data_IF_221897022111
#
_entry.id   IF_221897022111
#
_cell.length_a   1.000
_cell.length_b   1.000
_cell.length_c   1.000
_cell.angle_alpha   90.00
_cell.angle_beta   90.00
_cell.angle_gamma   90.00
#
_symmetry.space_group_name_H-M   'P 1'
#
loop_
_entity.id
_entity.type
_entity.pdbx_description
1 polymer ?
#
# COMPACT_ATOMS: atom_id res chain seq x y z
N UNK A 1 0.67 13.64 5.11
CA UNK A 1 1.43 12.16 4.71
C UNK A 1 3.24 12.29 4.42
N UNK A 2 3.52 11.36 4.01
CA UNK A 2 4.87 10.69 3.90
C UNK A 2 5.67 10.57 2.21
N UNK A 3 5.93 11.63 2.38
CA UNK A 3 6.67 11.45 0.27
C UNK A 3 8.14 11.38 0.67
N UNK A 4 7.87 10.19 -0.36
CA UNK A 4 9.48 9.31 -0.40
C UNK A 4 9.90 8.12 0.70
N UNK A 5 8.98 8.49 1.47
CA UNK A 5 8.82 6.99 2.38
C UNK A 5 8.64 6.05 1.98
N UNK A 6 9.44 4.78 2.46
CA UNK A 6 9.21 3.27 2.00
C UNK A 6 8.52 2.82 2.56
N UNK A 7 7.52 2.09 1.50
CA UNK A 7 6.50 1.05 2.38
C UNK A 7 6.54 -0.68 1.78
N UNK A 8 5.89 -1.35 2.38
CA UNK A 8 5.81 -2.77 2.57
C UNK A 8 4.56 -2.86 2.49
N UNK A 9 4.20 -3.78 1.52
CA UNK A 9 2.75 -4.43 1.26
C UNK A 9 2.63 -5.89 1.62
N UNK A 10 2.03 -6.21 2.47
CA UNK A 10 1.74 -7.63 2.57
C UNK A 10 0.43 -8.64 2.67
N UNK A 11 -0.15 -9.07 1.77
CA UNK A 11 -1.43 -9.31 1.74
C UNK A 11 -1.94 -9.77 3.23
N UNK A 12 -3.16 -9.29 3.56
CA UNK A 12 -3.91 -9.37 4.65
C UNK A 12 -4.96 -10.72 5.23
N UNK A 13 -5.56 -10.10 3.92
CA UNK A 13 -6.64 -11.04 3.54
C UNK A 13 -7.15 -10.75 1.84
N UNK A 14 -7.89 -11.71 1.48
CA UNK A 14 -8.05 -11.69 0.14
C UNK A 14 -9.99 -11.99 -0.01
N UNK A 15 -10.31 -11.17 -0.50
CA UNK A 15 -11.65 -10.87 -1.03
C UNK A 15 -11.88 -12.22 -1.62
N UNK A 16 -11.56 -12.53 -2.99
CA UNK A 16 -12.29 -13.75 -3.76
C UNK A 16 -12.28 -14.99 -2.82
N UNK A 17 -13.04 -15.60 -2.54
CA UNK A 17 -13.13 -16.98 -2.45
C UNK A 17 -11.77 -18.19 -3.05
N UNK A 18 -12.03 -18.15 -4.15
CA UNK A 18 -10.94 -18.81 -5.34
C UNK A 18 -9.89 -18.23 -5.07
N UNK A 19 -9.50 -16.68 -4.31
CA UNK A 19 -8.08 -16.43 -4.73
C UNK A 19 -7.21 -17.07 -3.59
N UNK A 20 -5.48 -16.81 -4.21
CA UNK A 20 -4.47 -17.43 -3.40
C UNK A 20 -3.86 -16.73 -2.33
N UNK A 21 -4.41 -16.52 -0.98
CA UNK A 21 -3.39 -15.58 -0.56
C UNK A 21 -1.84 -15.78 -0.28
N UNK A 22 -1.25 -15.06 -0.57
CA UNK A 22 0.26 -15.12 -0.88
C UNK A 22 1.14 -14.40 0.53
N UNK A 23 1.47 -15.09 1.33
CA UNK A 23 2.23 -14.63 2.77
C UNK A 23 3.53 -14.06 1.88
N UNK A 24 3.91 -12.78 1.09
CA UNK A 24 5.06 -12.26 0.60
C UNK A 24 4.76 -10.56 0.81
N UNK A 25 5.70 -10.09 1.08
CA UNK A 25 6.31 -8.85 1.22
C UNK A 25 6.48 -8.22 -0.18
N UNK A 26 5.51 -7.19 -0.28
CA UNK A 26 5.92 -6.16 -1.36
C UNK A 26 6.68 -4.88 -1.52
N UNK A 27 7.83 -4.73 -1.83
CA UNK A 27 8.46 -3.25 -1.31
C UNK A 27 8.07 -2.41 -2.51
N UNK A 28 7.76 -1.23 -1.95
CA UNK A 28 7.09 -0.25 -2.18
C UNK A 28 7.69 0.96 -1.51
N UNK A 29 7.92 2.23 -2.60
CA UNK A 29 8.20 3.74 -2.48
C UNK A 29 6.93 4.47 -2.48
N UNK A 30 6.55 5.32 -1.90
CA UNK A 30 5.79 6.14 -1.78
C UNK A 30 6.17 7.46 -2.34
N UNK A 31 5.57 7.93 -3.25
CA UNK A 31 5.87 8.82 -4.72
C UNK A 31 5.26 10.15 -3.78
N UNK A 32 3.75 10.13 -3.92
CA UNK A 32 2.56 11.13 -3.34
C UNK A 32 1.57 10.37 -2.40
N UNK A 33 0.74 11.29 -1.61
CA UNK A 33 -0.36 10.88 -0.67
C UNK A 33 -1.28 11.74 -0.78
N UNK A 34 -2.28 11.89 -1.11
CA UNK A 34 -3.04 12.33 -1.02
C UNK A 34 -4.07 12.39 0.15
N UNK A 35 -4.63 13.83 1.26
CA UNK A 35 -4.98 13.31 2.17
C UNK A 35 -6.50 13.61 2.00
N UNK A 36 -6.99 14.28 1.04
CA UNK A 36 -8.57 14.12 1.30
C UNK A 36 -9.13 12.94 0.18
N UNK A 37 -8.58 11.96 -0.47
CA UNK A 37 -8.66 10.85 -0.64
C UNK A 37 -8.51 9.71 0.34
N UNK A 38 -7.55 10.29 0.89
CA UNK A 38 -6.84 9.05 1.87
C UNK A 38 -6.16 7.65 1.19
N UNK A 39 -5.58 8.64 -0.28
CA UNK A 39 -4.81 7.65 -1.05
C UNK A 39 -3.49 7.64 -1.35
N UNK A 40 -3.02 6.74 -1.44
CA UNK A 40 -0.77 6.56 -1.62
C UNK A 40 -0.48 6.57 -3.14
N UNK A 41 -0.32 7.42 -4.17
CA UNK A 41 0.78 6.66 -4.77
C UNK A 41 1.67 6.52 -4.48
N UNK A 42 2.27 4.99 -5.02
CA UNK A 42 3.27 3.92 -4.43
C UNK A 42 4.07 3.57 -5.83
N UNK A 43 5.55 2.93 -5.77
CA UNK A 43 6.08 2.76 -6.68
C UNK A 43 6.33 1.43 -6.41
N UNK A 44 6.25 0.51 -6.94
CA UNK A 44 6.23 -0.95 -6.65
C UNK A 44 7.83 -1.22 -6.82
N UNK A 45 8.91 -2.34 -6.26
CA UNK A 45 10.33 -2.31 -6.27
C UNK A 45 10.59 -3.47 -6.63
N UNK A 46 11.27 -3.65 -7.75
CA UNK A 46 11.45 -5.67 -8.10
C UNK A 46 10.50 -6.60 -8.35
N UNK A 47 9.05 -5.69 -8.46
CA UNK A 47 7.78 -7.47 -8.79
C UNK A 47 7.25 -6.05 -9.99
N UNK A 48 6.77 -6.94 -11.07
CA UNK A 48 5.61 -6.55 -12.20
C UNK A 48 4.57 -6.21 -11.84
N UNK A 49 3.66 -5.03 -11.98
CA UNK A 49 2.42 -4.76 -11.01
C UNK A 49 1.11 -5.56 -11.09
N UNK A 50 1.56 -7.00 -12.34
CA UNK A 50 0.80 -7.77 -12.16
C UNK A 50 0.65 -9.10 -10.95
N UNK A 51 1.81 -8.55 -9.63
CA UNK A 51 1.58 -9.35 -8.88
C UNK A 51 0.11 -9.10 -7.98
N UNK A 52 0.25 -7.89 -7.64
CA UNK A 52 -0.01 -6.71 -6.65
C UNK A 52 -2.07 -6.98 -6.91
N UNK A 53 -2.86 -8.47 -6.29
CA UNK A 53 -4.38 -8.48 -6.61
C UNK A 53 -4.81 -7.17 -6.10
N UNK A 54 -5.94 -6.80 -6.85
CA UNK A 54 -7.09 -5.65 -6.68
C UNK A 54 -7.82 -5.93 -5.52
N UNK A 55 -8.02 -7.54 -5.87
CA UNK A 55 -9.22 -8.14 -4.50
C UNK A 55 -8.89 -8.36 -3.44
N UNK A 56 -7.77 -7.83 -2.48
CA UNK A 56 -7.04 -7.96 -1.44
C UNK A 56 -6.97 -6.92 -0.51
N UNK A 57 -6.83 -7.40 0.87
CA UNK A 57 -6.27 -6.26 1.51
C UNK A 57 -5.67 -6.24 2.08
N UNK A 58 -4.65 -5.53 2.01
CA UNK A 58 -2.76 -5.20 2.36
C UNK A 58 -2.74 -4.60 3.51
N UNK A 59 -1.62 -5.07 4.40
CA UNK A 59 -1.08 -4.47 5.78
C UNK A 59 0.03 -3.27 4.54
N UNK A 60 -0.16 -2.35 5.07
CA UNK A 60 0.99 -1.34 4.43
C UNK A 60 1.79 -0.99 5.55
N UNK A 61 2.98 -1.06 5.89
CA UNK A 61 4.09 -0.71 6.47
C UNK A 61 4.74 0.59 5.86
N UNK A 62 4.41 1.74 6.64
CA UNK A 62 5.35 2.56 6.17
C UNK A 62 6.55 3.03 6.89
N UNK A 63 7.68 3.14 6.44
CA UNK A 63 9.07 3.29 7.52
C UNK A 63 9.33 5.02 6.88
N UNK A 64 9.63 5.61 7.96
CA UNK A 64 10.29 6.86 7.31
C UNK A 64 11.42 7.25 8.53
N UNK A 65 12.73 6.76 8.04
CA UNK A 65 13.88 6.87 9.20
C UNK A 65 14.00 6.07 10.48
N UNK A 66 13.15 6.37 12.09
CA UNK A 66 13.33 5.52 12.93
C UNK A 66 11.29 5.23 12.94
N UNK A 67 10.95 6.11 12.32
CA UNK A 67 9.13 5.98 12.47
C UNK A 67 8.69 4.95 11.91
N UNK A 68 7.75 3.87 12.08
CA UNK A 68 7.45 3.11 11.68
C UNK A 68 6.37 3.03 12.32
N UNK A 69 4.88 3.17 10.98
CA UNK A 69 3.62 3.28 11.09
C UNK A 69 2.83 2.22 10.00
N UNK A 70 1.87 1.77 10.57
CA UNK A 70 1.03 0.71 9.82
C UNK A 70 -0.05 1.03 9.74
N UNK A 71 -0.92 0.58 8.59
CA UNK A 71 -1.97 0.42 8.26
C UNK A 71 -3.14 -0.32 6.98
N UNK A 72 -3.88 -0.51 7.24
CA UNK A 72 -4.90 -1.47 5.92
C UNK A 72 -5.21 -0.83 5.16
N UNK A 73 -5.66 -1.31 3.83
CA UNK A 73 -6.09 -0.90 2.88
C UNK A 73 -6.09 -1.53 1.21
N UNK A 74 -6.36 -1.17 0.95
CA UNK A 74 -6.95 -2.03 -0.95
C UNK A 74 -6.01 -1.20 -1.95
N UNK A 75 -5.21 -2.03 -2.97
CA UNK A 75 -5.21 -1.46 -3.70
C UNK A 75 -6.41 -1.19 -5.10
N UNK A 76 -6.67 -0.06 -5.21
CA UNK A 76 -7.34 0.47 -5.98
C UNK A 76 -6.93 0.29 -7.86
N UNK A 77 -5.79 0.45 -8.05
CA UNK A 77 -5.27 0.68 -9.55
C UNK A 77 -3.87 0.28 -9.38
N UNK A 78 -3.32 -0.59 -10.34
CA UNK A 78 -2.03 -0.83 -10.68
C UNK A 78 -1.69 -1.02 -12.06
N UNK A 79 -0.86 -0.25 -12.43
CA UNK A 79 -0.44 0.35 -13.95
C UNK A 79 1.13 0.40 -14.13
N UNK A 80 1.26 0.26 -15.33
CA UNK A 80 3.56 0.73 -15.50
C UNK A 80 2.83 2.26 -16.14
N UNK A 81 3.50 3.53 -15.13
CA UNK A 81 3.81 4.42 -15.27
C UNK A 81 5.13 4.88 -16.19
N UNK A 82 4.83 5.79 -16.20
CA UNK A 82 6.87 6.58 -16.77
C UNK A 82 7.76 6.00 -15.57
N UNK A 83 7.41 6.19 -14.71
CA UNK A 83 8.24 5.90 -13.44
C UNK A 83 8.84 4.35 -12.77
N UNK A 84 7.90 3.70 -13.95
CA UNK A 84 7.57 2.31 -13.32
C UNK A 84 6.38 2.25 -12.83
N UNK A 85 6.39 0.81 -11.99
CA UNK A 85 5.57 -0.35 -12.05
C UNK A 85 4.72 0.79 -10.51
N UNK A 86 3.45 1.58 -11.46
CA UNK A 86 2.66 2.15 -9.93
C UNK A 86 1.85 1.69 -9.49
N UNK A 87 0.82 1.82 -8.23
CA UNK A 87 0.07 1.44 -7.45
C UNK A 87 -0.50 2.25 -7.01
N UNK A 88 -1.48 2.93 -6.69
CA UNK A 88 -2.45 3.54 -6.10
C UNK A 88 -3.25 2.71 -5.14
N UNK A 89 -3.02 3.12 -3.78
CA UNK A 89 -3.52 2.46 -2.81
C UNK A 89 -4.39 3.22 -1.76
N UNK A 90 -5.41 2.57 -1.80
CA UNK A 90 -6.70 3.50 -0.51
C UNK A 90 -6.25 2.90 0.65
N UNK A 91 -6.51 3.90 1.76
CA UNK A 91 -6.11 3.49 3.19
C UNK A 91 -7.27 3.35 3.36
N UNK A 92 -8.33 2.50 4.53
CA UNK A 92 -9.72 2.16 5.08
C UNK A 92 -9.25 1.96 6.29
N UNK A 93 -8.55 1.28 7.04
CA UNK A 93 -7.91 1.79 8.46
C UNK A 93 -6.41 2.71 8.79
N UNK A 94 -6.88 4.13 8.28
CA UNK A 94 -6.20 4.39 8.77
C UNK A 94 -5.43 4.89 9.94
N UNK A 95 -4.02 5.64 9.88
CA UNK A 95 -3.02 6.35 10.76
C UNK A 95 -3.95 6.80 11.96
N UNK A 96 -5.48 7.48 11.67
CA UNK A 96 -5.72 8.10 12.73
C UNK A 96 -6.98 7.44 13.89
N UNK A 97 -6.26 6.51 14.56
CA UNK A 97 -6.85 6.55 15.86
C UNK A 97 -5.90 6.62 17.12
N UNK A 98 -5.41 7.92 17.68
CA UNK A 98 -5.07 8.39 18.34
C UNK A 98 -4.88 10.04 18.68
N UNK A 99 -6.62 10.80 18.69
CA UNK A 99 -6.90 11.51 19.31
C UNK A 99 -7.95 11.23 19.88
N UNK A 100 -7.65 10.43 21.30
CA UNK A 100 -8.74 10.47 22.93
C UNK A 100 -8.11 11.26 23.49
N UNK A 101 -8.64 12.13 23.86
CA UNK A 101 -8.99 13.23 25.03
C UNK A 101 -7.74 14.14 24.76
#
# INVERSE_FOLDING_TARGET
MCEGCSAELQMKQMILEDGVMEDRIHYCKVLFGNEDQETLKMLLRGEEVDVISLDAVYNCKLTDGENVEECDGMVLERYLGDEGNILIFQIENGFYKNSLN
#
